data_IF_948910336039
#
_entry.id   IF_948910336039
#
_cell.length_a   1.000
_cell.length_b   1.000
_cell.length_c   1.000
_cell.angle_alpha   90.00
_cell.angle_beta   90.00
_cell.angle_gamma   90.00
#
_symmetry.space_group_name_H-M   'P 1'
#
loop_
_entity.id
_entity.type
_entity.pdbx_description
1 polymer ?
#
# COMPACT_ATOMS: atom_id res chain seq x y z
N UNK A 1 -2.88 -19.16 0.50
CA UNK A 1 -3.16 -18.90 -1.23
C UNK A 1 -1.55 -18.48 -1.27
N UNK A 2 -0.78 -18.85 -2.78
CA UNK A 2 0.64 -18.41 -2.68
C UNK A 2 -0.11 -17.32 -4.21
N UNK A 3 0.57 -16.34 -4.09
CA UNK A 3 0.25 -15.28 -5.09
C UNK A 3 1.22 -15.13 -5.79
N UNK A 4 1.25 -15.75 -6.91
CA UNK A 4 2.61 -16.34 -7.80
C UNK A 4 2.77 -15.38 -9.37
N UNK A 5 1.57 -14.57 -9.36
CA UNK A 5 1.72 -13.87 -10.66
C UNK A 5 1.11 -12.39 -10.36
N UNK A 6 1.44 -11.24 -11.17
CA UNK A 6 0.97 -10.15 -11.40
C UNK A 6 -0.90 -9.66 -10.89
N UNK A 7 -1.19 -10.41 -11.61
CA UNK A 7 -2.61 -10.47 -11.84
C UNK A 7 -3.26 -11.06 -10.79
N UNK A 8 -2.76 -11.92 -9.56
CA UNK A 8 -3.35 -12.44 -8.60
C UNK A 8 -3.18 -11.38 -7.43
N UNK A 9 -2.21 -10.59 -7.46
CA UNK A 9 -1.63 -9.26 -6.59
C UNK A 9 -3.06 -8.43 -6.73
N UNK A 10 -2.92 -8.07 -8.35
CA UNK A 10 -4.18 -6.87 -8.41
C UNK A 10 -5.35 -7.38 -7.91
N UNK A 11 -5.91 -8.45 -8.69
CA UNK A 11 -6.93 -9.16 -7.99
C UNK A 11 -7.06 -8.94 -6.42
N UNK A 12 -6.57 -9.33 -6.06
CA UNK A 12 -6.46 -9.26 -4.42
C UNK A 12 -5.92 -7.84 -3.59
N UNK A 13 -5.52 -6.57 -4.09
CA UNK A 13 -6.25 -5.83 -4.03
C UNK A 13 -7.14 -5.07 -4.12
N UNK A 14 -7.95 -5.09 -5.51
CA UNK A 14 -8.75 -4.93 -6.12
C UNK A 14 -9.97 -5.61 -4.93
N UNK A 15 -9.75 -7.00 -4.54
CA UNK A 15 -11.21 -7.36 -3.07
C UNK A 15 -10.69 -6.61 -1.74
N UNK A 16 -9.42 -6.17 -2.06
CA UNK A 16 -9.42 -5.37 -0.52
C UNK A 16 -9.52 -4.06 -0.76
N UNK A 17 -10.16 -3.04 -1.66
CA UNK A 17 -10.06 -2.15 -2.22
C UNK A 17 -10.84 -1.61 -3.31
N UNK A 18 -12.34 -2.15 -3.51
CA UNK A 18 -12.86 -2.39 -5.12
C UNK A 18 -12.83 -1.22 -5.62
N UNK A 19 -13.06 0.12 -5.09
CA UNK A 19 -12.68 1.18 -5.81
C UNK A 19 -11.19 1.60 -6.56
N UNK A 20 -10.47 0.71 -6.16
CA UNK A 20 -8.77 0.50 -7.25
C UNK A 20 -8.98 0.41 -8.25
N UNK A 21 -9.82 -0.38 -8.68
CA UNK A 21 -10.27 -0.81 -10.18
C UNK A 21 -10.41 0.15 -11.06
N UNK A 22 -10.95 1.38 -10.10
CA UNK A 22 -11.03 2.64 -11.46
C UNK A 22 -10.04 3.29 -11.40
N UNK A 23 -9.25 3.65 -10.95
CA UNK A 23 -7.92 3.78 -10.64
C UNK A 23 -6.48 3.01 -11.25
N UNK A 24 -6.63 1.49 -11.29
CA UNK A 24 -6.53 0.73 -12.19
C UNK A 24 -6.33 0.68 -13.55
N UNK A 25 -7.78 1.08 -14.49
CA UNK A 25 -8.33 0.90 -15.83
C UNK A 25 -8.20 2.37 -15.83
N UNK A 26 -7.82 3.56 -15.23
CA UNK A 26 -7.55 5.02 -15.65
C UNK A 26 -6.60 5.17 -16.82
N UNK A 27 -6.63 6.18 -17.53
CA UNK A 27 -5.75 6.62 -18.95
C UNK A 27 -4.36 7.36 -18.15
N UNK A 28 -4.54 7.70 -16.81
CA UNK A 28 -3.47 7.92 -16.43
C UNK A 28 -2.53 6.61 -15.48
N UNK A 29 -2.63 5.56 -15.34
CA UNK A 29 -2.18 4.21 -15.55
C UNK A 29 -1.10 4.05 -16.01
N UNK A 30 0.76 4.65 -15.55
CA UNK A 30 1.72 3.98 -16.69
C UNK A 30 2.71 3.13 -15.78
N UNK A 31 1.34 2.44 -15.64
CA UNK A 31 2.08 0.75 -15.05
C UNK A 31 1.40 -0.36 -15.57
N UNK A 32 0.54 -0.10 -17.08
CA UNK A 32 0.35 -1.18 -17.79
C UNK A 32 1.04 -0.46 -19.17
N UNK A 33 1.89 -1.32 -19.81
CA UNK A 33 2.37 -1.24 -20.64
C UNK A 33 1.29 -1.04 -22.17
N UNK A 34 1.84 -1.20 -23.29
CA UNK A 34 0.83 -1.17 -24.25
C UNK A 34 0.04 -2.22 -24.81
N UNK A 35 1.24 -3.38 -24.23
CA UNK A 35 -0.04 -5.16 -24.91
C UNK A 35 -0.45 -5.04 -23.42
N UNK A 36 -0.87 -3.98 -22.48
CA UNK A 36 -1.69 -5.35 -21.25
C UNK A 36 -0.59 -5.53 -20.08
N UNK A 37 0.64 -5.86 -20.38
CA UNK A 37 1.46 -6.41 -19.48
C UNK A 37 1.76 -5.62 -18.55
N UNK A 38 1.91 -6.19 -16.61
CA UNK A 38 2.14 -5.35 -15.91
C UNK A 38 2.98 -6.01 -14.85
N UNK A 39 3.61 -5.13 -13.88
CA UNK A 39 4.90 -6.40 -13.14
C UNK A 39 4.26 -6.30 -11.69
N UNK A 40 4.27 -6.87 -10.64
CA UNK A 40 4.20 -6.85 -9.50
C UNK A 40 4.59 -5.41 -8.68
N UNK A 41 5.97 -4.75 -9.58
CA UNK A 41 6.21 -3.52 -8.93
C UNK A 41 5.61 -2.38 -9.19
N UNK A 42 4.98 -2.42 -10.80
CA UNK A 42 3.71 -1.79 -11.18
C UNK A 42 2.38 -1.78 -10.45
N UNK A 43 1.61 -3.23 -9.94
CA UNK A 43 0.67 -3.20 -9.03
C UNK A 43 1.10 -2.81 -7.76
N UNK A 44 1.76 -2.69 -7.18
CA UNK A 44 2.36 -2.51 -6.10
C UNK A 44 2.28 -0.80 -5.98
N UNK A 45 2.72 0.20 -6.43
CA UNK A 45 3.31 1.21 -6.75
C UNK A 45 2.41 1.67 -7.08
N UNK A 46 1.36 1.83 -8.20
CA UNK A 46 -0.25 1.88 -8.20
C UNK A 46 -1.10 2.26 -7.00
N UNK A 47 -0.98 1.24 -6.47
CA UNK A 47 -1.47 0.83 -5.03
C UNK A 47 -1.42 1.00 -4.08
N UNK A 48 -0.28 1.48 -3.66
CA UNK A 48 0.69 2.75 -3.41
C UNK A 48 0.27 4.04 -3.17
N UNK A 49 0.11 4.52 -4.71
CA UNK A 49 -0.58 6.11 -4.66
C UNK A 49 -1.78 6.00 -4.27
N UNK A 50 -2.89 4.98 -4.61
CA UNK A 50 -3.99 5.11 -4.40
C UNK A 50 -4.52 4.87 -3.23
N UNK A 51 -3.26 3.98 -2.15
CA UNK A 51 -3.61 3.99 -1.10
C UNK A 51 -3.27 5.50 0.26
N UNK A 52 -2.40 5.81 -0.92
CA UNK A 52 -1.86 7.16 -0.20
C UNK A 52 -2.68 8.54 -0.68
N UNK A 53 -3.57 8.77 -1.92
CA UNK A 53 -4.44 9.49 -2.15
C UNK A 53 -5.73 9.34 -1.62
N UNK A 54 -5.79 8.26 -0.88
CA UNK A 54 -7.35 8.28 0.38
C UNK A 54 -6.80 9.15 1.62
N UNK A 55 -5.51 9.88 1.76
CA UNK A 55 -5.09 10.98 2.25
C UNK A 55 -5.45 12.82 1.85
N UNK A 56 -6.88 12.41 1.12
CA UNK A 56 -7.50 14.04 1.40
C UNK A 56 -6.93 14.76 2.32
N UNK A 57 -6.71 14.04 3.69
CA UNK A 57 -6.53 14.33 4.97
C UNK A 57 -4.70 14.45 4.91
N UNK A 58 -4.23 15.35 4.45
CA UNK A 58 -3.36 16.38 4.17
C UNK A 58 -3.28 17.11 5.73
N UNK A 59 -2.96 15.97 7.06
CA UNK A 59 -2.65 16.99 8.27
C UNK A 59 -1.91 18.12 7.89
N UNK A 60 -2.30 19.24 8.23
CA UNK A 60 -1.40 20.52 8.58
C UNK A 60 -0.92 20.34 10.24
N UNK A 61 0.23 20.59 10.30
CA UNK A 61 1.18 19.71 11.64
C UNK A 61 0.32 20.16 12.92
N UNK A 62 -0.04 21.35 12.54
CA UNK A 62 -1.19 21.87 14.04
C UNK A 62 -2.36 21.03 14.79
N UNK A 63 -2.78 20.78 14.07
CA UNK A 63 -4.46 20.57 14.20
C UNK A 63 -4.87 18.90 13.85
N UNK A 64 -4.52 18.27 14.84
CA UNK A 64 -5.29 16.82 15.03
C UNK A 64 -6.83 16.98 15.30
N UNK A 65 -7.53 17.66 14.14
CA UNK A 65 -8.75 17.51 13.91
C UNK A 65 -9.33 16.62 12.40
N UNK A 66 -9.49 14.97 12.98
CA UNK A 66 -10.30 14.26 11.88
C UNK A 66 -11.29 15.05 11.53
N UNK A 67 -11.36 15.63 10.05
CA UNK A 67 -12.51 16.31 9.56
C UNK A 67 -13.41 15.62 9.45
N UNK A 68 -14.82 15.86 9.33
CA UNK A 68 -15.76 14.99 9.50
C UNK A 68 -16.69 13.80 8.15
N UNK A 69 -15.57 13.85 7.49
CA UNK A 69 -16.09 13.25 5.90
C UNK A 69 -14.92 12.77 5.34
N UNK A 70 -14.02 11.87 5.92
CA UNK A 70 -12.90 11.21 6.02
C UNK A 70 -13.99 9.89 6.11
N UNK A 71 -13.78 9.31 4.94
CA UNK A 71 -13.89 7.68 4.54
C UNK A 71 -13.05 6.97 4.13
N UNK A 72 -12.76 6.31 5.45
CA UNK A 72 -11.59 4.77 4.82
C UNK A 72 -11.98 4.06 3.91
N UNK A 73 -11.72 4.36 2.89
CA UNK A 73 -11.82 3.25 1.37
C UNK A 73 -11.45 2.38 1.62
N UNK A 74 -11.23 1.51 2.97
CA UNK A 74 -10.63 0.45 2.95
C UNK A 74 -10.48 0.01 4.59
N UNK A 75 -12.05 -0.65 4.56
CA UNK A 75 -12.13 -0.73 6.18
C UNK A 75 -11.22 -1.62 7.17
N UNK A 76 -11.56 -1.02 8.02
CA UNK A 76 -10.55 -2.49 9.07
C UNK A 76 -10.26 -3.70 9.00
N UNK A 77 -11.35 -4.25 8.60
CA UNK A 77 -11.35 -5.63 8.36
C UNK A 77 -10.00 -6.02 7.35
N UNK A 78 -10.28 -5.37 5.93
CA UNK A 78 -9.60 -4.96 4.74
C UNK A 78 -8.04 -5.03 5.69
N UNK A 79 -7.83 -4.19 5.76
CA UNK A 79 -7.00 -3.87 6.90
C UNK A 79 -5.93 -4.61 7.33
N UNK A 80 -6.65 -5.42 8.23
CA UNK A 80 -6.05 -6.48 9.07
C UNK A 80 -5.36 -7.62 7.54
N UNK A 81 -6.69 -7.88 7.15
CA UNK A 81 -6.00 -8.79 5.77
C UNK A 81 -4.97 -8.57 5.05
N UNK A 82 -4.31 -7.11 4.36
CA UNK A 82 -4.50 -6.55 3.80
C UNK A 82 -2.70 -6.89 4.20
N UNK A 83 -2.38 -6.46 5.84
CA UNK A 83 -1.45 -5.68 6.50
C UNK A 83 -0.30 -7.69 6.74
N UNK A 84 -1.64 -8.72 7.54
CA UNK A 84 -1.19 -9.65 7.34
C UNK A 84 -0.85 -10.37 5.86
N UNK A 85 -1.29 -10.48 4.84
CA UNK A 85 -0.70 -11.06 3.68
C UNK A 85 0.69 -10.74 3.07
N UNK A 86 0.68 -8.76 3.54
CA UNK A 86 1.91 -8.52 3.97
C UNK A 86 2.89 -9.27 4.51
N UNK A 87 2.80 -9.37 6.11
CA UNK A 87 3.68 -10.31 7.00
C UNK A 87 4.09 -11.21 6.50
N UNK A 88 3.24 -12.15 5.88
CA UNK A 88 3.37 -13.47 5.52
C UNK A 88 4.47 -13.35 4.27
N UNK A 89 4.19 -12.25 3.28
CA UNK A 89 4.84 -12.39 2.07
C UNK A 89 6.17 -12.34 2.41
N UNK A 90 6.89 -11.05 3.16
CA UNK A 90 7.81 -11.01 3.67
C UNK A 90 8.96 -12.27 4.52
N UNK A 91 7.71 -12.92 4.58
CA UNK A 91 9.09 -14.35 5.31
C UNK A 91 9.94 -14.55 4.17
N UNK A 92 9.22 -15.06 3.30
CA UNK A 92 9.91 -14.83 1.86
C UNK A 92 10.53 -14.09 1.04
N UNK A 93 11.82 -13.40 1.97
CA UNK A 93 12.33 -11.78 1.65
C UNK A 93 13.13 -11.59 0.15
N UNK A 94 13.50 -12.60 -0.67
CA UNK A 94 14.01 -12.99 -1.94
C UNK A 94 13.00 -12.87 -3.26
N UNK A 95 11.38 -12.91 -2.99
CA UNK A 95 10.51 -12.90 -3.77
C UNK A 95 10.50 -11.87 -4.67
N UNK A 96 9.99 -11.88 -5.65
CA UNK A 96 9.90 -10.75 -6.54
C UNK A 96 8.65 -9.96 -6.18
N UNK A 97 7.79 -10.84 -5.77
CA UNK A 97 6.56 -10.02 -4.67
C UNK A 97 7.04 -9.17 -3.23
N UNK A 98 8.24 -9.84 -2.78
CA UNK A 98 8.17 -9.59 -1.45
C UNK A 98 9.14 -8.37 -1.69
N UNK A 99 10.14 -8.51 -2.73
CA UNK A 99 10.93 -7.24 -3.10
C UNK A 99 9.77 -6.12 -3.43
N UNK A 100 8.63 -6.45 -4.19
CA UNK A 100 8.16 -5.26 -4.91
C UNK A 100 6.90 -4.59 -3.70
N UNK A 101 6.53 -5.60 -2.73
CA UNK A 101 6.10 -5.27 -1.62
C UNK A 101 6.83 -4.46 -0.39
N UNK A 102 8.11 -4.31 -1.05
CA UNK A 102 8.95 -3.18 -0.03
C UNK A 102 9.16 -2.23 -0.20
N UNK A 103 10.01 -2.15 -1.90
CA UNK A 103 10.64 -1.38 -2.58
C UNK A 103 9.23 -0.34 -2.95
N UNK A 104 8.40 -0.81 -3.66
CA UNK A 104 6.63 -0.33 -4.40
C UNK A 104 5.37 -0.09 -3.37
N UNK A 105 5.50 -0.57 -2.32
CA UNK A 105 4.33 -0.38 -1.21
C UNK A 105 4.72 0.18 -0.32
N UNK A 106 5.68 -0.72 0.56
CA UNK A 106 5.88 -0.03 2.19
C UNK A 106 6.77 0.88 2.02
N UNK A 107 7.33 0.85 1.28
CA UNK A 107 8.50 2.49 1.52
C UNK A 107 8.02 3.28 0.44
N UNK A 108 6.70 3.64 -0.20
CA UNK A 108 6.43 4.67 -0.92
C UNK A 108 5.20 5.22 0.11
N UNK A 109 4.35 4.02 0.85
CA UNK A 109 3.46 4.55 1.88
C UNK A 109 4.36 5.14 3.33
N UNK A 110 5.42 4.89 3.14
CA UNK A 110 6.34 5.48 4.93
C UNK A 110 6.32 7.14 4.68
N UNK A 111 6.40 7.53 6.19
CA UNK A 111 6.30 8.71 5.96
C UNK A 111 4.60 9.59 5.82
N UNK A 112 4.33 8.73 5.14
CA UNK A 112 2.52 9.23 4.81
C UNK A 112 1.56 9.65 5.96
N UNK A 113 0.46 9.82 5.84
CA UNK A 113 -0.43 9.91 7.07
C UNK A 113 -0.95 8.74 6.75
N UNK A 114 -1.11 7.87 5.31
CA UNK A 114 -2.04 7.16 5.22
C UNK A 114 -0.74 5.65 6.16
N UNK A 115 0.61 5.82 5.78
CA UNK A 115 1.31 4.83 6.60
C UNK A 115 1.04 4.92 7.95
N UNK A 116 1.49 5.77 8.37
CA UNK A 116 1.11 6.38 9.99
C UNK A 116 -0.07 5.80 10.44
N UNK A 117 -1.08 6.06 9.74
CA UNK A 117 -2.39 5.49 10.14
C UNK A 117 -2.22 3.66 9.94
N UNK A 118 -2.03 3.51 8.92
CA UNK A 118 -1.99 2.01 8.41
C UNK A 118 -0.88 0.93 9.40
N UNK A 119 0.47 1.58 10.12
CA UNK A 119 1.26 1.18 11.43
C UNK A 119 0.87 0.15 12.24
N UNK A 120 -0.10 0.83 12.44
CA UNK A 120 -1.11 -0.13 13.87
C UNK A 120 -1.47 -1.53 13.27
N UNK A 121 -1.59 -1.78 12.08
CA UNK A 121 -1.88 -3.34 11.36
C UNK A 121 -0.62 -3.89 11.02
N UNK A 122 0.28 -3.11 11.03
CA UNK A 122 1.50 -4.05 10.24
C UNK A 122 2.11 -5.09 11.41
N UNK A 123 2.59 -5.87 11.08
CA UNK A 123 3.38 -7.04 11.91
C UNK A 123 4.81 -6.99 12.12
N UNK A 124 5.47 -7.90 12.32
CA UNK A 124 6.61 -7.50 13.13
C UNK A 124 7.60 -7.17 11.82
N UNK A 125 7.78 -8.17 10.58
CA UNK A 125 8.69 -7.74 9.72
C UNK A 125 8.36 -6.85 9.00
N UNK A 126 7.42 -6.34 8.49
CA UNK A 126 6.38 -5.08 8.29
C UNK A 126 6.90 -4.02 8.19
N UNK A 127 6.27 -3.68 9.83
CA UNK A 127 6.82 -2.62 10.97
C UNK A 127 7.88 -2.38 10.75
N UNK A 128 9.08 -3.80 10.87
CA UNK A 128 10.80 -3.64 11.34
C UNK A 128 11.32 -2.53 9.52
N UNK A 129 11.00 -3.07 8.69
CA UNK A 129 11.47 -2.66 7.21
C UNK A 129 10.57 -1.39 7.11
N UNK A 130 9.38 -0.96 7.43
CA UNK A 130 8.55 0.24 7.34
C UNK A 130 9.65 1.65 8.29
N UNK A 131 9.89 0.95 9.63
CA UNK A 131 10.44 2.02 10.89
C UNK A 131 11.77 1.98 10.31
N UNK A 132 12.47 1.74 8.74
CA UNK A 132 13.93 2.66 8.27
C UNK A 132 13.55 3.80 7.67
N UNK A 133 12.86 3.86 7.22
CA UNK A 133 12.60 5.27 6.78
C UNK A 133 12.04 6.60 7.68
N UNK A 134 12.46 6.14 9.30
CA UNK A 134 11.83 6.98 10.17
C UNK A 134 12.89 7.55 11.08
N UNK A 135 14.21 6.58 10.43
CA UNK A 135 15.33 6.71 11.27
C UNK A 135 16.20 7.83 11.30
N UNK A 136 15.80 8.87 10.02
CA UNK A 136 16.25 10.28 10.09
C UNK A 136 16.13 11.75 10.18
N UNK A 137 14.59 11.63 11.14
CA UNK A 137 14.27 13.07 11.70
C UNK A 137 15.62 13.10 13.09
N UNK A 138 16.54 13.32 12.78
CA UNK A 138 17.45 13.62 13.87
C UNK A 138 17.22 16.29 14.22
N UNK A 139 16.62 16.16 14.79
CA UNK A 139 16.13 17.59 15.08
C UNK A 139 17.74 18.56 15.37
#
# INVERSE_FOLDING_TARGET
>A
MMMDTPDELLKFFIYIAPSFIERWNSDDNYNIEDNGDFTFCGVCNEFAHFFIDQSQFRHSPATMKIEPDWQENINVGKMVELFDFIEHSLTHSNSLLANSLKSCFLEDIAQTAAGEYARSFMGKNSLNFFSQWHRDIRY
#
